data_IF_761890550834
#
_entry.id   IF_761890550834
#
_cell.length_a   1.000
_cell.length_b   1.000
_cell.length_c   1.000
_cell.angle_alpha   90.00
_cell.angle_beta   90.00
_cell.angle_gamma   90.00
#
_symmetry.space_group_name_H-M   'P 1'
#
loop_
_entity.id
_entity.type
_entity.pdbx_description
1 polymer ?
#
# COMPACT_ATOMS: atom_id res chain seq x y z
N UNK A 1 -11.25 35.75 7.79
CA UNK A 1 -9.88 35.84 7.10
C UNK A 1 -10.34 35.14 5.65
N UNK A 2 -10.05 35.31 4.77
CA UNK A 2 -9.78 34.88 3.55
C UNK A 2 -8.56 34.05 3.16
N UNK A 3 -9.17 32.83 3.10
CA UNK A 3 -7.95 31.73 3.01
C UNK A 3 -7.77 32.07 1.67
N UNK A 4 -6.76 32.44 1.60
CA UNK A 4 -5.49 32.59 -0.10
C UNK A 4 -5.33 30.96 -0.15
N UNK A 5 -6.16 30.55 -1.42
CA UNK A 5 -5.78 29.54 -1.87
C UNK A 5 -4.51 29.93 -2.19
N UNK A 6 -2.93 28.87 -1.88
CA UNK A 6 -2.16 29.19 -2.84
C UNK A 6 -2.63 28.80 -4.05
N UNK A 7 -2.06 29.31 -5.18
CA UNK A 7 -1.89 29.28 -6.67
C UNK A 7 -1.45 28.25 -7.01
N UNK A 8 -2.04 27.11 -7.79
CA UNK A 8 -1.97 26.13 -8.22
C UNK A 8 -0.25 26.16 -9.06
N UNK A 9 0.26 25.23 -8.74
CA UNK A 9 1.76 25.32 -9.21
C UNK A 9 1.55 25.38 -10.20
N UNK A 10 2.39 25.86 -11.32
CA UNK A 10 2.48 25.44 -13.11
C UNK A 10 2.98 24.21 -13.21
N UNK A 11 3.22 23.65 -14.18
CA UNK A 11 3.69 22.68 -14.87
C UNK A 11 4.86 22.84 -14.44
N UNK A 12 5.75 23.91 -14.91
CA UNK A 12 6.93 23.80 -14.73
C UNK A 12 7.66 24.14 -13.53
N UNK A 13 7.06 24.84 -12.57
CA UNK A 13 7.06 24.75 -11.05
C UNK A 13 7.34 23.47 -10.43
N UNK A 14 6.53 22.45 -10.35
CA UNK A 14 6.19 21.21 -10.53
C UNK A 14 7.65 20.48 -10.89
N UNK A 15 7.90 20.56 -12.51
CA UNK A 15 9.12 20.13 -12.72
C UNK A 15 10.54 20.54 -12.57
N UNK A 16 10.68 21.59 -11.86
CA UNK A 16 11.68 22.08 -11.68
C UNK A 16 11.71 21.36 -9.64
N UNK A 17 10.51 21.39 -9.06
CA UNK A 17 10.50 20.54 -7.73
C UNK A 17 10.74 19.19 -7.89
N UNK A 18 10.64 18.40 -8.75
CA UNK A 18 10.51 16.97 -9.01
C UNK A 18 12.23 16.77 -9.58
N UNK A 19 12.59 17.86 -10.35
CA UNK A 19 14.40 17.57 -10.76
C UNK A 19 15.02 18.11 -9.52
N UNK A 20 14.99 19.00 -9.18
CA UNK A 20 15.51 18.99 -7.40
C UNK A 20 15.52 18.15 -7.07
N UNK A 21 14.64 17.61 -7.03
CA UNK A 21 14.52 16.82 -5.71
C UNK A 21 15.04 15.43 -6.15
N UNK A 22 15.00 15.04 -7.44
CA UNK A 22 15.89 13.94 -7.92
C UNK A 22 17.54 13.55 -8.03
N UNK A 23 17.66 14.88 -8.49
CA UNK A 23 19.54 15.72 -8.35
C UNK A 23 19.85 15.26 -7.09
N UNK A 24 19.41 15.77 -5.67
CA UNK A 24 19.35 15.75 -4.52
C UNK A 24 19.89 14.41 -3.94
N UNK A 25 18.50 13.20 -4.42
CA UNK A 25 18.84 12.13 -4.38
C UNK A 25 20.35 11.10 -5.10
N UNK A 26 20.28 12.13 -6.40
CA UNK A 26 21.41 11.09 -6.97
C UNK A 26 20.20 10.38 -8.07
N UNK A 27 19.05 10.30 -8.53
CA UNK A 27 18.67 9.43 -8.69
C UNK A 27 18.42 9.99 -10.05
N UNK A 28 18.37 8.98 -11.32
CA UNK A 28 18.48 8.92 -12.64
C UNK A 28 17.60 8.24 -13.24
N UNK A 29 16.48 9.34 -14.02
CA UNK A 29 15.29 8.53 -14.34
C UNK A 29 15.92 7.13 -15.42
N UNK A 30 16.05 5.96 -15.11
CA UNK A 30 15.73 4.54 -15.30
C UNK A 30 14.72 4.45 -16.05
N UNK A 31 14.23 3.90 -17.69
CA UNK A 31 12.94 3.48 -18.29
C UNK A 31 12.61 2.24 -17.03
N UNK A 32 11.75 2.38 -16.52
CA UNK A 32 11.58 1.29 -16.12
C UNK A 32 10.59 0.11 -16.74
N UNK A 33 11.50 -0.92 -17.17
CA UNK A 33 10.74 -2.36 -17.78
C UNK A 33 9.27 -2.20 -17.68
N UNK A 34 8.10 -2.56 -18.53
CA UNK A 34 6.95 -2.86 -18.31
C UNK A 34 6.70 -4.16 -17.65
N UNK A 35 7.42 -5.19 -17.58
CA UNK A 35 7.48 -6.13 -16.90
C UNK A 35 6.64 -7.22 -17.25
N UNK A 36 6.33 -7.29 -18.63
CA UNK A 36 4.82 -7.83 -19.41
C UNK A 36 4.80 -9.20 -18.60
N UNK A 37 5.45 -10.46 -18.97
CA UNK A 37 5.74 -11.88 -18.58
C UNK A 37 5.68 -11.81 -16.98
N UNK A 38 6.09 -11.13 -15.84
CA UNK A 38 5.58 -11.01 -14.59
C UNK A 38 3.90 -10.98 -14.65
N UNK A 39 3.88 -9.12 -15.17
CA UNK A 39 2.19 -9.50 -15.33
C UNK A 39 0.99 -10.15 -15.91
N UNK A 40 1.67 -10.86 -16.87
CA UNK A 40 1.04 -11.84 -16.87
C UNK A 40 0.72 -13.09 -16.18
N UNK A 41 1.65 -13.44 -15.70
CA UNK A 41 1.51 -14.05 -14.24
C UNK A 41 0.93 -13.71 -13.03
N UNK A 42 1.11 -12.55 -12.79
CA UNK A 42 0.04 -12.09 -11.96
C UNK A 42 -1.48 -12.11 -12.18
N UNK A 43 -1.91 -11.82 -13.68
CA UNK A 43 -3.16 -12.20 -14.24
C UNK A 43 -3.63 -13.61 -13.90
N UNK A 44 -2.49 -14.19 -14.34
CA UNK A 44 -3.11 -16.08 -14.56
C UNK A 44 -3.26 -16.46 -13.05
N UNK A 45 -2.67 -15.40 -11.80
CA UNK A 45 -2.68 -16.32 -10.51
C UNK A 45 -3.80 -15.42 -10.37
N UNK A 46 -3.85 -14.68 -10.14
CA UNK A 46 -5.11 -13.62 -9.79
C UNK A 46 -6.63 -14.30 -10.37
N UNK A 47 -6.71 -15.09 -11.48
CA UNK A 47 -7.40 -15.88 -12.50
C UNK A 47 -7.96 -17.19 -11.80
N UNK A 48 -6.50 -17.90 -11.35
CA UNK A 48 -6.69 -19.39 -10.53
C UNK A 48 -7.29 -19.12 -9.10
N UNK A 49 -6.93 -17.75 -8.34
CA UNK A 49 -7.44 -17.55 -7.25
C UNK A 49 -9.16 -16.90 -6.85
N UNK A 50 -9.75 -16.89 -8.48
CA UNK A 50 -10.80 -16.81 -8.34
C UNK A 50 -11.05 -15.14 -8.61
N UNK A 51 -10.00 -13.78 -8.38
CA UNK A 51 -10.39 -12.98 -8.18
C UNK A 51 -10.78 -11.86 -9.71
N UNK A 52 -11.15 -12.75 -10.68
CA UNK A 52 -11.21 -12.15 -11.87
C UNK A 52 -12.35 -12.78 -12.27
N UNK A 53 -13.45 -13.15 -11.86
CA UNK A 53 -14.66 -13.56 -11.94
C UNK A 53 -15.50 -12.34 -12.51
N UNK A 54 -16.40 -12.03 -13.35
CA UNK A 54 -17.22 -11.16 -13.66
C UNK A 54 -17.57 -10.01 -12.92
N UNK A 55 -18.00 -10.38 -11.63
CA UNK A 55 -18.57 -9.72 -10.50
C UNK A 55 -17.25 -8.39 -10.31
N UNK A 56 -16.29 -9.42 -9.97
CA UNK A 56 -14.39 -9.26 -9.61
C UNK A 56 -13.53 -8.80 -11.15
N UNK A 57 -14.28 -8.34 -11.71
CA UNK A 57 -13.04 -8.13 -13.13
C UNK A 57 -12.48 -6.95 -12.96
N UNK A 58 -13.42 -5.88 -11.89
CA UNK A 58 -12.44 -4.32 -12.07
C UNK A 58 -10.91 -4.72 -11.26
N UNK A 59 -11.20 -5.77 -11.06
CA UNK A 59 -9.58 -6.20 -9.71
C UNK A 59 -8.31 -6.32 -10.93
N UNK A 60 -8.58 -6.41 -11.97
CA UNK A 60 -7.49 -6.52 -13.29
C UNK A 60 -7.11 -5.42 -13.77
N UNK A 61 -7.93 -4.32 -13.14
CA UNK A 61 -7.07 -2.73 -13.38
C UNK A 61 -5.69 -2.22 -12.51
N UNK A 62 -6.06 -2.82 -11.33
CA UNK A 62 -5.36 -2.68 -10.21
C UNK A 62 -3.76 -3.70 -10.07
N UNK A 63 -3.91 -4.51 -10.50
CA UNK A 63 -2.99 -5.52 -11.07
C UNK A 63 -1.39 -4.68 -11.76
N UNK A 64 -1.34 -3.91 -12.69
CA UNK A 64 -0.09 -3.11 -13.06
C UNK A 64 0.81 -2.41 -12.05
N UNK A 65 -0.54 -1.67 -11.14
CA UNK A 65 0.50 -0.97 -10.18
C UNK A 65 1.21 -1.92 -9.27
N UNK A 66 0.60 -3.04 -8.75
CA UNK A 66 1.44 -4.24 -7.74
C UNK A 66 2.37 -4.73 -8.85
N UNK A 67 2.60 -5.23 -9.84
CA UNK A 67 3.48 -5.47 -10.91
C UNK A 67 4.64 -4.28 -11.16
N UNK A 68 4.48 -2.91 -11.04
CA UNK A 68 5.31 -1.88 -10.47
C UNK A 68 6.04 -2.08 -9.35
N UNK A 69 5.19 -2.28 -8.59
CA UNK A 69 6.16 -2.27 -7.17
C UNK A 69 6.48 -2.95 -6.94
N UNK A 70 6.40 -4.65 -7.04
CA UNK A 70 7.20 -6.13 -6.66
C UNK A 70 8.63 -5.91 -7.65
N UNK A 71 8.24 -5.71 -9.16
CA UNK A 71 9.70 -5.57 -9.99
C UNK A 71 10.43 -4.02 -10.22
N UNK A 72 10.04 -3.34 -9.74
CA UNK A 72 10.80 -2.18 -9.49
C UNK A 72 11.50 -1.70 -8.09
N UNK A 73 10.78 -2.45 -7.13
CA UNK A 73 11.13 -1.58 -5.55
C UNK A 73 11.32 -2.93 -4.82
N UNK A 74 11.28 -4.02 -5.76
CA UNK A 74 11.26 -5.58 -4.85
C UNK A 74 11.98 -6.47 -5.60
N UNK A 75 12.74 -6.08 -6.90
CA UNK A 75 13.67 -7.19 -7.49
C UNK A 75 14.14 -8.35 -7.22
N UNK A 76 15.10 -7.62 -5.88
CA UNK A 76 16.00 -8.63 -5.02
C UNK A 76 15.16 -9.77 -4.28
N UNK A 77 13.72 -9.67 -3.89
CA UNK A 77 13.05 -10.62 -3.50
C UNK A 77 13.13 -11.95 -4.39
N UNK A 78 12.50 -13.20 -3.79
CA UNK A 78 12.26 -14.27 -4.48
C UNK A 78 11.18 -14.32 -5.04
N UNK A 79 10.58 -14.98 -5.94
CA UNK A 79 9.65 -14.90 -6.79
C UNK A 79 8.11 -14.68 -6.28
N UNK A 80 8.22 -15.98 -5.55
CA UNK A 80 7.09 -15.92 -4.76
C UNK A 80 6.36 -14.39 -4.14
N UNK A 81 7.63 -13.87 -3.06
CA UNK A 81 7.60 -12.80 -3.06
C UNK A 81 7.16 -11.42 -3.17
N UNK A 82 7.79 -11.42 -4.97
CA UNK A 82 7.14 -10.58 -5.77
C UNK A 82 5.91 -11.42 -6.04
N UNK A 83 5.19 -12.06 -6.41
CA UNK A 83 4.02 -12.40 -6.66
C UNK A 83 2.79 -11.97 -5.19
N UNK A 84 3.69 -11.86 -4.37
CA UNK A 84 2.86 -11.54 -3.49
C UNK A 84 2.71 -10.32 -2.46
N UNK A 85 3.73 -9.14 -3.57
CA UNK A 85 3.66 -7.86 -3.00
C UNK A 85 3.27 -7.28 -4.32
N UNK A 86 3.00 -8.09 -5.65
CA UNK A 86 2.60 -7.92 -6.65
C UNK A 86 0.81 -7.19 -6.19
N UNK A 87 0.03 -8.42 -5.52
CA UNK A 87 -1.06 -8.84 -5.76
C UNK A 87 -1.37 -8.47 -3.57
N UNK A 88 -1.03 -8.16 -3.42
CA UNK A 88 -0.87 -7.25 -2.09
C UNK A 88 -1.24 -5.71 -2.55
N UNK A 89 -0.74 -5.09 -3.40
CA UNK A 89 0.27 -3.93 -3.52
C UNK A 89 -1.20 -4.13 -4.55
N UNK A 90 -1.64 -4.57 -4.82
CA UNK A 90 -3.17 -4.68 -6.22
C UNK A 90 -4.32 -4.21 -4.97
N UNK A 91 -4.21 -4.90 -4.39
CA UNK A 91 -5.36 -4.78 -3.53
C UNK A 91 -5.45 -3.77 -2.93
N UNK A 92 -4.38 -2.82 -2.04
CA UNK A 92 -4.63 -1.83 -1.51
C UNK A 92 -4.90 -0.74 -2.48
N UNK A 93 -4.24 -0.65 -3.71
CA UNK A 93 -5.08 0.28 -4.75
C UNK A 93 -6.84 0.24 -4.88
N UNK A 94 -7.07 -1.02 -5.72
CA UNK A 94 -8.67 -1.05 -4.86
C UNK A 94 -9.12 -0.47 -3.80
N UNK A 95 -8.53 -0.94 -2.91
CA UNK A 95 -9.11 -0.75 -1.43
C UNK A 95 -8.87 1.03 -1.51
N UNK A 96 -8.31 1.82 -1.91
CA UNK A 96 -8.37 3.09 -1.96
C UNK A 96 -9.30 3.34 -2.81
N UNK A 97 -9.35 3.20 -4.01
CA UNK A 97 -10.44 3.43 -5.31
C UNK A 97 -11.91 2.99 -4.58
N UNK A 98 -11.82 2.45 -3.38
CA UNK A 98 -13.35 1.81 -3.03
C UNK A 98 -13.90 2.63 -2.00
N UNK A 99 -13.46 3.73 -1.90
CA UNK A 99 -13.59 4.63 -1.10
C UNK A 99 -14.68 5.43 -1.41
N UNK A 100 -14.89 5.66 -2.91
CA UNK A 100 -15.90 6.49 -3.05
C UNK A 100 -17.12 6.00 -3.23
N UNK A 101 -17.08 4.17 -3.46
CA UNK A 101 -18.05 3.16 -4.14
C UNK A 101 -18.87 2.37 -2.85
N UNK A 102 -18.66 1.94 -1.79
CA UNK A 102 -18.75 1.49 -0.75
C UNK A 102 -17.70 1.24 0.88
N UNK A 103 -18.01 2.08 0.91
CA UNK A 103 -17.25 2.60 2.31
C UNK A 103 -17.95 1.39 4.16
N UNK A 104 -18.78 1.29 3.84
CA UNK A 104 -19.51 0.26 4.62
C UNK A 104 -18.87 -1.08 4.77
N UNK A 105 -18.71 -1.76 3.60
CA UNK A 105 -17.57 -2.69 3.19
C UNK A 105 -16.35 -2.71 3.99
N UNK A 106 -15.76 -1.53 3.49
CA UNK A 106 -13.95 -0.86 4.11
C UNK A 106 -14.58 -1.01 5.99
N UNK A 107 -15.34 -0.09 6.46
CA UNK A 107 -15.19 -0.08 7.51
C UNK A 107 -15.46 -1.41 8.75
N UNK A 108 -16.24 -2.50 8.01
CA UNK A 108 -16.49 -3.45 8.38
C UNK A 108 -15.25 -4.74 8.20
N UNK A 109 -14.19 -4.01 7.28
CA UNK A 109 -13.28 -5.15 7.17
C UNK A 109 -12.62 -5.42 8.35
N UNK A 110 -11.69 -5.29 9.12
CA UNK A 110 -11.09 -5.27 9.91
C UNK A 110 -11.91 -5.75 11.58
N UNK A 111 -12.78 -5.79 11.87
CA UNK A 111 -13.89 -6.68 12.91
C UNK A 111 -14.40 -7.69 12.24
N UNK A 112 -14.66 -7.82 11.13
CA UNK A 112 -14.92 -9.33 10.52
C UNK A 112 -13.50 -10.24 10.29
N UNK A 113 -12.58 -9.72 9.85
CA UNK A 113 -11.08 -9.96 9.71
C UNK A 113 -10.41 -10.78 10.96
N UNK A 114 -10.46 -9.82 12.38
CA UNK A 114 -10.20 -10.61 13.50
C UNK A 114 -11.55 -11.43 13.66
N UNK A 115 -12.90 -11.55 13.84
CA UNK A 115 -13.78 -12.30 13.74
C UNK A 115 -13.85 -13.58 13.23
N UNK A 116 -12.97 -13.61 12.28
CA UNK A 116 -12.66 -14.71 11.46
C UNK A 116 -14.58 -15.04 10.60
N UNK A 117 -14.56 -13.72 10.22
CA UNK A 117 -16.58 -13.63 9.57
C UNK A 117 -16.14 -13.33 8.45
N UNK A 118 -17.25 -14.15 7.20
CA UNK A 118 -17.01 -13.67 5.69
C UNK A 118 -17.11 -11.82 5.97
N UNK A 119 -16.49 -11.77 4.62
CA UNK A 119 -16.21 -10.23 4.21
C UNK A 119 -17.55 -9.34 4.15
N UNK A 120 -17.96 -8.54 3.41
CA UNK A 120 -19.25 -7.81 2.80
C UNK A 120 -19.02 -8.38 1.19
N UNK A 121 -17.47 -8.20 0.53
CA UNK A 121 -17.51 -8.61 -0.37
C UNK A 121 -16.80 -9.91 -0.90
N UNK A 122 -16.63 -9.92 -1.90
CA UNK A 122 -16.04 -11.42 -2.37
C UNK A 122 -14.12 -11.40 -2.33
N UNK A 123 -14.01 -9.75 -3.09
CA UNK A 123 -12.76 -9.68 -3.40
C UNK A 123 -12.34 -8.95 -1.49
N UNK A 124 -12.68 -8.91 -0.55
CA UNK A 124 -12.37 -8.41 0.82
C UNK A 124 -12.18 -9.93 1.12
N UNK A 125 -12.98 -10.64 1.09
CA UNK A 125 -12.53 -12.15 1.43
C UNK A 125 -11.27 -12.85 0.97
N UNK A 126 -11.26 -12.87 -0.38
CA UNK A 126 -9.63 -12.91 -0.84
C UNK A 126 -8.72 -11.97 -0.41
N UNK A 127 -8.73 -10.89 -0.42
CA UNK A 127 -7.59 -9.95 0.39
C UNK A 127 -7.41 -10.21 1.67
N UNK A 128 -8.49 -10.83 2.91
CA UNK A 128 -8.13 -11.08 3.84
C UNK A 128 -7.61 -12.57 4.06
N UNK A 129 -7.97 -13.73 2.94
CA UNK A 129 -6.95 -14.74 2.52
C UNK A 129 -5.43 -14.30 2.32
N UNK A 130 -5.32 -13.38 1.30
CA UNK A 130 -3.72 -13.17 0.88
C UNK A 130 -3.19 -12.73 2.09
N UNK A 131 -3.77 -12.18 3.36
CA UNK A 131 -3.21 -11.30 4.48
C UNK A 131 -2.84 -12.64 5.82
N UNK A 132 -3.72 -14.16 5.56
CA UNK A 132 -3.61 -15.33 6.04
C UNK A 132 -1.88 -15.98 5.57
N UNK A 133 -1.64 -15.32 4.54
CA UNK A 133 -0.16 -16.11 3.95
C UNK A 133 0.89 -15.31 4.35
N UNK A 134 1.07 -14.30 4.79
CA UNK A 134 2.01 -13.56 5.52
C UNK A 134 2.85 -14.24 6.93
N UNK A 135 1.88 -14.99 7.88
CA UNK A 135 2.93 -15.56 8.71
C UNK A 135 3.73 -17.04 7.65
N UNK A 136 3.56 -17.60 6.83
CA UNK A 136 3.97 -18.64 6.37
C UNK A 136 5.35 -17.96 5.35
N UNK A 137 5.19 -16.80 5.01
CA UNK A 137 6.37 -16.26 3.95
C UNK A 137 7.26 -15.40 4.63
N UNK A 138 7.22 -14.71 5.96
CA UNK A 138 7.70 -13.80 6.75
C UNK A 138 7.63 -14.07 7.90
N UNK A 139 7.31 -15.20 8.69
CA UNK A 139 7.50 -15.67 9.68
C UNK A 139 6.42 -14.80 11.08
N UNK A 140 5.93 -15.43 12.34
CA UNK A 140 5.00 -14.63 13.52
C UNK A 140 5.28 -13.21 13.71
N UNK A 141 6.44 -12.86 14.07
CA UNK A 141 6.77 -11.29 14.52
C UNK A 141 6.76 -10.35 13.47
N UNK A 142 7.07 -10.86 12.34
CA UNK A 142 7.08 -9.84 10.63
C UNK A 142 5.54 -9.66 10.31
N UNK A 143 4.93 -10.92 10.22
CA UNK A 143 3.57 -10.85 9.48
C UNK A 143 2.41 -10.06 10.86
N UNK A 144 2.91 -10.59 11.73
CA UNK A 144 1.86 -9.61 12.71
C UNK A 144 2.14 -8.01 12.59
N UNK A 145 3.73 -7.70 12.50
CA UNK A 145 3.75 -5.94 12.33
C UNK A 145 2.67 -5.75 10.96
N UNK A 146 3.03 -6.57 9.99
CA UNK A 146 2.72 -6.20 8.66
C UNK A 146 1.10 -6.73 8.40
N UNK A 147 0.24 -7.24 9.37
CA UNK A 147 -1.01 -7.64 8.97
C UNK A 147 -1.32 -5.93 9.75
N UNK A 148 -0.61 -5.79 11.09
CA UNK A 148 -1.76 -4.44 12.15
C UNK A 148 -1.56 -3.39 11.04
N UNK A 149 0.13 -2.73 10.43
CA UNK A 149 0.05 -2.05 9.58
C UNK A 149 -0.79 -2.09 8.09
N UNK A 150 -1.19 -2.91 7.73
CA UNK A 150 -2.35 -3.03 6.59
C UNK A 150 -3.64 -2.85 7.43
N UNK A 151 -4.06 -2.87 8.34
CA UNK A 151 -5.59 -2.83 9.35
C UNK A 151 -5.20 -1.77 9.48
N UNK A 152 -3.67 -0.74 10.00
CA UNK A 152 -4.06 0.59 10.17
C UNK A 152 -4.39 1.45 8.92
N UNK A 153 -4.36 1.02 7.56
CA UNK A 153 -4.36 1.13 6.71
C UNK A 153 -6.14 1.06 5.75
N UNK A 154 -6.42 0.25 6.19
CA UNK A 154 -8.34 -0.18 5.93
C UNK A 154 -8.89 0.97 7.20
N UNK A 155 -8.55 1.11 8.24
CA UNK A 155 -8.99 1.83 9.15
C UNK A 155 -8.69 3.78 8.60
N UNK A 156 -7.13 4.07 8.24
CA UNK A 156 -7.48 4.92 7.55
C UNK A 156 -8.27 5.75 6.80
N UNK A 157 -8.82 4.67 5.24
CA UNK A 157 -9.95 4.98 4.38
C UNK A 157 -11.34 5.65 5.33
N UNK A 158 -11.74 4.80 6.45
CA UNK A 158 -12.49 5.22 7.07
C UNK A 158 -12.44 6.71 8.31
N UNK A 159 -10.97 6.99 8.18
CA UNK A 159 -10.29 8.11 8.80
C UNK A 159 -10.75 9.03 7.41
N UNK A 160 -10.17 8.78 6.79
CA UNK A 160 -10.14 10.16 5.44
C UNK A 160 -11.80 10.11 4.82
N UNK A 161 -12.41 9.32 4.99
CA UNK A 161 -13.83 9.81 4.77
C UNK A 161 -15.11 10.24 5.91
N UNK A 162 -14.36 9.84 6.91
CA UNK A 162 -14.83 11.12 8.04
C UNK A 162 -14.56 12.85 8.33
N UNK A 163 -13.02 12.86 7.78
CA UNK A 163 -12.51 14.03 7.59
C UNK A 163 -12.38 15.18 6.18
N UNK A 164 -12.70 14.37 4.95
CA UNK A 164 -13.01 14.38 3.81
C UNK A 164 -14.29 15.56 3.79
N UNK A 165 -13.68 17.14 3.42
CA UNK A 165 -14.34 18.15 3.49
C UNK A 165 -14.50 18.96 4.20
N UNK A 166 -13.82 18.53 5.80
CA UNK A 166 -13.66 19.11 7.02
C UNK A 166 -12.23 19.97 6.90
N UNK A 167 -12.70 21.19 7.61
CA UNK A 167 -11.67 21.94 7.93
C UNK A 167 -11.43 21.62 9.02
N UNK A 168 -9.75 21.09 8.98
CA UNK A 168 -9.11 20.71 10.58
C UNK A 168 -9.04 21.74 11.28
N UNK A 169 -8.92 21.80 12.51
CA UNK A 169 -8.49 22.89 13.69
C UNK A 169 -7.40 23.36 13.34
N UNK A 170 -6.88 24.31 13.48
CA UNK A 170 -6.08 25.17 13.55
C UNK A 170 -4.69 24.36 14.03
N UNK A 171 -4.77 23.90 15.75
CA UNK A 171 -3.82 23.07 16.32
C UNK A 171 -4.15 21.59 16.07
N UNK A 172 -3.89 21.28 14.91
CA UNK A 172 -4.23 19.85 14.98
C UNK A 172 -2.70 19.71 14.30
N UNK A 173 -1.63 20.13 14.82
CA UNK A 173 -0.67 20.07 13.71
C UNK A 173 0.10 18.52 13.72
N UNK A 174 -0.26 17.53 14.55
CA UNK A 174 0.11 16.11 14.51
C UNK A 174 -0.89 15.40 13.71
N UNK A 175 -2.46 15.53 13.31
CA UNK A 175 -3.01 15.18 12.31
C UNK A 175 -2.57 14.33 11.09
N UNK A 176 -1.79 15.56 9.98
CA UNK A 176 -1.01 15.27 8.97
C UNK A 176 -0.23 13.78 9.27
N UNK A 177 1.01 14.03 10.12
CA UNK A 177 1.78 12.64 10.27
C UNK A 177 0.96 11.61 10.73
N UNK A 178 0.23 11.68 11.84
CA UNK A 178 -1.30 10.38 12.08
C UNK A 178 -1.68 9.92 10.89
N UNK A 179 -2.09 10.22 9.98
CA UNK A 179 -3.13 9.90 8.85
C UNK A 179 -2.12 9.19 8.08
N UNK A 180 -1.05 9.99 7.49
CA UNK A 180 0.28 9.43 6.70
C UNK A 180 0.59 8.06 7.64
N UNK A 181 1.02 8.20 8.53
CA UNK A 181 2.08 6.53 9.26
C UNK A 181 0.35 5.91 9.13
N UNK A 182 -0.56 6.20 9.32
CA UNK A 182 -2.36 4.82 9.07
C UNK A 182 -2.38 5.04 7.69
N UNK A 183 -2.39 5.49 6.59
CA UNK A 183 -2.84 5.29 5.67
C UNK A 183 -1.51 4.60 5.03
N UNK A 184 -0.03 4.73 5.42
CA UNK A 184 0.92 3.90 4.40
C UNK A 184 1.14 3.10 4.11
N UNK A 185 0.91 1.92 5.08
CA UNK A 185 1.25 1.09 5.26
C UNK A 185 2.82 0.59 5.25
N UNK A 186 3.59 1.44 5.74
CA UNK A 186 4.99 1.86 5.96
C UNK A 186 5.75 0.66 6.78
N UNK A 187 5.18 0.01 7.67
CA UNK A 187 5.99 -1.29 8.28
C UNK A 187 5.27 -2.32 7.08
N UNK A 188 4.90 -2.38 6.45
CA UNK A 188 4.60 -3.18 5.33
C UNK A 188 5.35 -3.74 4.58
N UNK A 189 5.32 -2.39 3.58
CA UNK A 189 6.46 -2.05 3.00
C UNK A 189 8.12 -1.85 3.22
N UNK A 190 8.57 -1.43 4.31
CA UNK A 190 9.83 -1.75 4.83
C UNK A 190 10.09 -3.06 5.05
N UNK A 191 8.99 -4.31 5.79
CA UNK A 191 9.60 -5.17 5.90
C UNK A 191 9.62 -6.38 4.60
N UNK A 192 9.16 -5.18 3.15
CA UNK A 192 9.43 -6.17 1.86
C UNK A 192 10.90 -6.00 1.91
N UNK A 193 11.88 -5.25 2.27
CA UNK A 193 12.71 -4.74 1.94
C UNK A 193 14.14 -6.21 2.49
N UNK A 194 13.63 -6.50 3.43
CA UNK A 194 14.48 -7.64 4.28
C UNK A 194 14.03 -8.94 3.07
N UNK A 195 15.49 -10.08 3.23
CA UNK A 195 15.20 -11.57 3.30
C UNK A 195 14.26 -12.27 3.92
N UNK A 196 13.84 -13.43 3.98
CA UNK A 196 12.95 -14.22 4.92
C UNK A 196 14.34 -14.84 5.98
N UNK A 197 15.53 -14.60 5.78
CA UNK A 197 16.40 -15.28 6.62
C UNK A 197 16.82 -14.09 7.12
N UNK A 198 16.75 -12.94 6.97
CA UNK A 198 17.46 -12.04 8.34
C UNK A 198 16.90 -11.97 9.37
N UNK A 199 18.17 -11.83 10.40
CA UNK A 199 17.75 -11.89 11.94
C UNK A 199 16.67 -10.62 12.03
N UNK A 200 15.93 -10.89 13.08
CA UNK A 200 15.11 -10.02 13.37
C UNK A 200 15.61 -9.06 13.93
N UNK A 201 16.25 -9.10 14.66
CA UNK A 201 17.37 -8.02 15.65
C UNK A 201 17.67 -7.16 14.90
N UNK A 202 17.87 -7.08 13.40
CA UNK A 202 18.81 -6.33 12.38
C UNK A 202 17.91 -5.68 11.65
N UNK A 203 16.77 -6.43 11.26
CA UNK A 203 15.00 -6.00 10.75
C UNK A 203 14.48 -4.63 11.70
N UNK A 204 14.75 -5.06 13.12
CA UNK A 204 14.12 -4.49 14.18
C UNK A 204 14.38 -2.91 14.46
N UNK A 205 15.41 -3.03 14.03
CA UNK A 205 16.60 -1.41 14.12
C UNK A 205 16.61 -0.21 12.87
N UNK A 206 16.51 -1.46 11.77
CA UNK A 206 16.54 -0.54 10.83
C UNK A 206 15.04 0.47 10.15
N UNK A 207 13.97 -0.92 10.56
CA UNK A 207 12.18 -0.88 10.73
C UNK A 207 11.96 0.89 10.67
N UNK A 208 12.67 1.36 11.74
CA UNK A 208 11.84 2.79 12.33
C UNK A 208 12.72 3.80 11.52
N UNK A 209 13.58 4.35 10.52
CA UNK A 209 14.04 4.58 9.44
C UNK A 209 13.59 4.32 7.87
N UNK A 210 13.54 3.04 7.86
CA UNK A 210 12.67 2.79 6.40
C UNK A 210 11.45 3.24 6.83
N UNK A 211 10.39 3.47 7.56
CA UNK A 211 9.45 3.69 7.80
C UNK A 211 9.36 5.21 8.07
N UNK A 212 10.38 5.74 8.09
CA UNK A 212 10.32 7.69 8.19
C UNK A 212 10.70 8.11 6.80
N UNK A 213 11.70 7.34 6.13
CA UNK A 213 11.82 7.52 4.48
C UNK A 213 10.83 7.03 3.80
N UNK A 214 9.83 6.07 3.90
CA UNK A 214 8.66 6.11 3.31
C UNK A 214 7.63 7.31 3.39
N UNK A 215 7.62 7.49 4.70
CA UNK A 215 6.38 7.82 4.86
C UNK A 215 6.02 9.83 4.62
N UNK A 216 7.63 9.66 4.33
CA UNK A 216 8.23 11.44 4.28
C UNK A 216 8.95 11.83 3.23
N UNK A 217 9.54 10.52 2.84
CA UNK A 217 10.78 11.16 1.65
C UNK A 217 12.30 11.60 2.22
N UNK A 218 12.22 11.36 3.57
CA UNK A 218 13.90 12.16 4.50
C UNK A 218 13.93 11.49 5.20
#
# INVERSE_FOLDING_TARGET
MTTVCKPDLSPLEIRASIGDFLERCGLFLQVCPKHTEFAAECIAESDARGYLIPQNGVFKNFIPAGVAMARNAYAHQPHEVQMFISLYTAFLVYLDDMFENDMDAVRQFNHKFISRKPQKLELLDHFAELLHEMPALFGSVVANIMTTSTLNLVTALSIEHEVGGVILEPSAHRFPTFSRVMSGASETYALFMFPSDEPLRHILQALPDCMTFINNGK
#
